data_IF_833755710495
#
_entry.id   IF_833755710495
#
_cell.length_a   1.000
_cell.length_b   1.000
_cell.length_c   1.000
_cell.angle_alpha   90.00
_cell.angle_beta   90.00
_cell.angle_gamma   90.00
#
_symmetry.space_group_name_H-M   'P 1'
#
loop_
_entity.id
_entity.type
_entity.pdbx_description
1 polymer ?
#
# COMPACT_ATOMS: atom_id res chain seq x y z
N UNK A 1 -6.68 -22.24 -6.45
CA UNK A 1 -6.77 -22.70 -5.01
C UNK A 1 -7.63 -20.91 -4.24
N UNK A 2 -8.78 -22.21 -3.39
CA UNK A 2 -9.63 -21.14 -2.81
C UNK A 2 -8.97 -20.31 -1.74
N UNK A 3 -8.71 -18.91 -1.31
CA UNK A 3 -8.31 -18.23 -0.50
C UNK A 3 -8.82 -18.77 0.42
N UNK A 4 -7.90 -18.69 1.72
CA UNK A 4 -8.17 -18.56 3.42
C UNK A 4 -9.43 -18.19 3.72
N UNK A 5 -10.21 -18.87 4.49
CA UNK A 5 -11.24 -17.72 5.42
C UNK A 5 -11.03 -17.15 5.84
N UNK A 6 -9.74 -17.24 6.72
CA UNK A 6 -8.74 -15.91 7.49
C UNK A 6 -8.59 -14.62 6.81
N UNK A 7 -7.75 -14.81 5.41
CA UNK A 7 -7.77 -14.06 4.12
C UNK A 7 -9.40 -13.56 3.63
N UNK A 8 -9.73 -14.01 3.40
CA UNK A 8 -11.27 -13.38 2.85
C UNK A 8 -11.58 -12.27 4.36
N UNK A 9 -11.46 -13.12 5.59
CA UNK A 9 -12.14 -12.24 6.84
C UNK A 9 -11.30 -11.04 6.44
N UNK A 10 -10.27 -11.26 6.49
CA UNK A 10 -9.38 -9.36 6.56
C UNK A 10 -9.77 -8.42 5.04
N UNK A 11 -9.44 -9.01 4.23
CA UNK A 11 -10.17 -8.97 2.92
C UNK A 11 -11.66 -7.75 3.09
N UNK A 12 -12.53 -8.79 3.80
CA UNK A 12 -13.92 -8.14 4.11
C UNK A 12 -13.88 -6.89 4.73
N UNK A 13 -12.60 -7.15 5.98
CA UNK A 13 -13.07 -6.01 7.13
C UNK A 13 -13.44 -5.02 7.26
N UNK A 14 -14.37 -4.16 7.88
CA UNK A 14 -14.23 -2.37 7.53
C UNK A 14 -14.58 -2.52 9.23
N UNK A 15 -13.25 -1.15 9.70
CA UNK A 15 -13.07 -0.92 11.08
C UNK A 15 -14.28 -0.70 11.72
N UNK A 16 -14.08 -1.31 13.24
CA UNK A 16 -15.33 -1.01 14.34
C UNK A 16 -14.44 -0.32 14.91
N UNK A 17 -14.95 0.30 16.22
CA UNK A 17 -15.01 0.73 17.73
C UNK A 17 -13.67 1.94 17.32
N UNK A 18 -12.92 2.37 17.74
CA UNK A 18 -11.75 3.27 18.34
C UNK A 18 -11.51 3.70 16.74
N UNK A 19 -10.92 2.70 15.74
CA UNK A 19 -10.43 3.07 14.51
C UNK A 19 -12.01 3.60 13.20
N UNK A 20 -12.90 3.32 13.35
CA UNK A 20 -14.05 3.43 12.91
C UNK A 20 -13.95 5.13 13.03
N UNK A 21 -13.88 5.63 14.19
CA UNK A 21 -13.68 7.16 14.67
C UNK A 21 -12.48 7.75 14.23
N UNK A 22 -11.54 7.20 14.71
CA UNK A 22 -10.24 7.95 14.57
C UNK A 22 -9.15 6.92 14.03
N UNK A 23 -9.51 6.96 12.53
CA UNK A 23 -8.19 5.94 11.82
C UNK A 23 -8.79 5.97 10.34
N UNK A 24 -8.05 4.89 9.92
CA UNK A 24 -8.28 4.90 8.30
C UNK A 24 -8.06 3.15 7.99
N UNK A 25 -8.27 2.58 6.95
CA UNK A 25 -8.78 1.67 6.23
C UNK A 25 -8.28 1.95 4.84
N UNK A 26 -7.48 0.72 3.88
CA UNK A 26 -6.67 0.69 2.92
C UNK A 26 -6.91 -0.51 2.15
N UNK A 27 -7.20 -0.70 1.24
CA UNK A 27 -6.71 -1.47 -0.01
C UNK A 27 -6.42 -1.28 -1.06
N UNK A 28 -5.17 -1.52 -1.28
CA UNK A 28 -4.35 -1.28 -2.07
C UNK A 28 -4.13 -2.65 -3.33
N UNK A 29 -4.41 -2.48 -4.29
CA UNK A 29 -4.08 -3.39 -5.56
C UNK A 29 -2.79 -2.73 -6.59
N UNK A 30 -1.96 -4.02 -6.70
CA UNK A 30 -0.69 -3.49 -7.40
C UNK A 30 -0.75 -4.55 -8.89
N UNK A 31 -0.54 -4.44 -9.59
CA UNK A 31 -0.60 -5.06 -11.08
C UNK A 31 0.63 -4.62 -12.24
N UNK A 32 1.09 -5.59 -13.46
CA UNK A 32 1.71 -4.75 -14.43
C UNK A 32 0.42 -5.21 -15.75
N UNK A 33 0.76 -4.78 -16.86
CA UNK A 33 0.20 -4.78 -17.78
C UNK A 33 1.24 -4.39 -19.32
N UNK A 34 1.24 -4.90 -20.33
CA UNK A 34 1.68 -4.24 -21.12
C UNK A 34 0.59 -3.35 -21.95
N UNK A 35 1.36 -2.59 -22.61
CA UNK A 35 1.10 -1.55 -23.87
C UNK A 35 0.90 -1.85 -25.33
N UNK A 36 -0.25 -1.81 -25.80
CA UNK A 36 -1.00 -2.95 -26.76
C UNK A 36 0.10 -2.47 -28.15
N UNK A 37 0.40 -0.92 -28.09
CA UNK A 37 1.19 -0.24 -29.47
C UNK A 37 2.40 -0.57 -28.99
N UNK A 38 3.34 -0.65 -28.02
CA UNK A 38 4.60 -0.60 -28.22
C UNK A 38 5.30 -2.07 -27.41
N UNK A 39 4.34 -2.74 -26.92
CA UNK A 39 5.13 -3.74 -26.19
C UNK A 39 5.75 -3.63 -24.83
N UNK A 40 5.63 -2.61 -24.20
CA UNK A 40 6.43 -1.99 -23.36
C UNK A 40 5.55 -2.30 -21.96
N UNK A 41 6.12 -2.98 -21.15
CA UNK A 41 5.83 -3.36 -19.67
C UNK A 41 5.61 -2.15 -18.49
N UNK A 42 4.36 -2.10 -18.20
CA UNK A 42 4.53 -1.22 -16.40
C UNK A 42 4.00 -1.62 -15.28
N UNK A 43 4.01 -0.60 -14.81
CA UNK A 43 3.26 -1.28 -13.12
C UNK A 43 2.03 -0.48 -12.90
N UNK A 44 1.19 -0.49 -11.81
CA UNK A 44 0.18 -0.02 -12.13
C UNK A 44 -0.37 -0.36 -10.72
N UNK A 45 -1.40 1.04 -10.00
CA UNK A 45 -2.03 0.95 -8.80
C UNK A 45 -2.95 1.20 -8.92
N UNK A 46 -4.02 0.27 -7.54
CA UNK A 46 -5.70 1.20 -7.83
C UNK A 46 -5.34 1.22 -6.04
N UNK A 47 -5.61 1.84 -4.96
CA UNK A 47 -5.80 2.19 -3.47
C UNK A 47 -7.77 2.88 -3.82
N UNK A 48 -8.19 1.89 -2.53
CA UNK A 48 -9.44 2.61 -2.17
C UNK A 48 -8.93 2.87 -0.48
N UNK A 49 -9.19 4.01 0.21
CA UNK A 49 -9.05 4.03 1.30
C UNK A 49 -10.39 5.38 1.80
N UNK A 50 -10.04 4.56 3.31
CA UNK A 50 -11.67 5.09 4.25
C UNK A 50 -10.95 5.66 5.13
N UNK A 51 -10.99 6.92 5.59
CA UNK A 51 -10.69 7.82 6.67
C UNK A 51 -11.69 8.40 7.53
N UNK A 52 -11.53 7.81 8.93
CA UNK A 52 -12.63 8.19 9.79
C UNK A 52 -13.99 8.08 10.07
N UNK A 53 -14.39 6.75 9.20
CA UNK A 53 -15.52 6.20 9.16
C UNK A 53 -16.98 6.54 9.61
N UNK A 54 -16.63 6.65 10.78
CA UNK A 54 -17.65 7.11 11.90
C UNK A 54 -17.66 8.91 11.75
N UNK A 55 -17.19 9.75 11.46
CA UNK A 55 -17.68 10.85 11.02
C UNK A 55 -18.19 11.04 9.98
N UNK A 56 -19.55 11.04 9.61
CA UNK A 56 -20.19 11.58 8.82
C UNK A 56 -20.10 12.91 8.74
N UNK A 57 -19.31 13.52 6.85
CA UNK A 57 -19.38 14.61 7.17
C UNK A 57 -20.52 15.46 6.75
N UNK A 58 -21.23 16.66 6.95
CA UNK A 58 -22.36 16.91 6.80
C UNK A 58 -21.99 17.62 5.07
N UNK A 59 -21.25 17.97 4.70
CA UNK A 59 -20.83 18.78 3.19
C UNK A 59 -19.75 17.78 2.34
N UNK A 60 -20.25 17.94 1.04
CA UNK A 60 -19.61 17.64 0.13
C UNK A 60 -17.77 17.54 0.63
N UNK A 61 -17.02 16.41 0.41
CA UNK A 61 -15.36 16.45 0.76
C UNK A 61 -14.56 17.11 -0.60
N UNK A 62 -15.36 16.85 -1.82
CA UNK A 62 -14.19 18.00 -2.85
C UNK A 62 -14.63 19.73 -2.19
N UNK A 63 -13.62 20.27 -1.34
CA UNK A 63 -13.52 21.43 -0.96
C UNK A 63 -13.17 21.42 1.25
N UNK A 64 -12.68 20.05 1.43
CA UNK A 64 -12.00 19.64 2.28
C UNK A 64 -12.52 20.66 3.65
N UNK A 65 -13.60 20.77 3.62
CA UNK A 65 -13.92 21.70 4.72
C UNK A 65 -13.96 20.35 5.80
N UNK A 66 -13.29 20.28 6.81
CA UNK A 66 -12.97 19.46 8.03
C UNK A 66 -14.00 19.93 8.71
N UNK A 67 -14.71 18.96 9.77
CA UNK A 67 -15.12 18.88 10.63
C UNK A 67 -14.59 19.36 11.66
N UNK A 68 -15.19 20.49 12.24
CA UNK A 68 -14.39 21.39 13.52
C UNK A 68 -15.44 20.51 14.47
N UNK A 69 -14.50 19.81 15.62
CA UNK A 69 -15.58 19.48 16.59
C UNK A 69 -15.55 20.38 18.10
N UNK A 70 -16.17 21.41 18.42
CA UNK A 70 -16.28 22.22 19.64
C UNK A 70 -16.87 21.65 20.89
N UNK A 71 -15.71 21.34 21.85
CA UNK A 71 -15.86 20.82 23.38
C UNK A 71 -17.17 21.67 23.71
N UNK A 72 -18.05 20.94 24.40
CA UNK A 72 -19.27 21.40 25.03
C UNK A 72 -18.94 22.33 26.21
N UNK A 73 -17.51 22.47 26.62
CA UNK A 73 -16.79 23.58 27.62
C UNK A 73 -16.58 24.89 26.46
N UNK A 74 -15.81 24.39 25.44
CA UNK A 74 -15.73 25.37 24.74
C UNK A 74 -16.58 26.26 24.09
N UNK A 75 -17.75 25.92 23.53
CA UNK A 75 -19.30 26.28 23.04
C UNK A 75 -20.15 26.97 23.95
N UNK A 76 -19.71 26.31 25.68
CA UNK A 76 -19.72 27.60 26.64
C UNK A 76 -19.45 28.55 26.83
N UNK A 77 -18.11 28.77 26.65
CA UNK A 77 -17.26 29.98 26.86
C UNK A 77 -17.91 30.88 25.62
N UNK A 78 -18.10 30.44 24.22
CA UNK A 78 -18.54 31.31 23.35
C UNK A 78 -19.84 31.83 23.50
N UNK A 79 -20.93 30.49 24.04
CA UNK A 79 -22.28 31.35 24.48
C UNK A 79 -21.63 32.40 25.14
N UNK A 80 -20.70 32.80 26.42
CA UNK A 80 -20.27 33.17 27.27
C UNK A 80 -19.99 34.41 26.97
N UNK A 81 -19.56 34.86 25.86
CA UNK A 81 -19.08 35.19 25.43
C UNK A 81 -17.49 35.96 25.78
N UNK A 82 -16.99 34.20 26.57
CA UNK A 82 -15.30 34.51 27.20
C UNK A 82 -14.52 34.33 25.97
N UNK A 83 -14.75 33.60 24.50
CA UNK A 83 -14.17 33.15 23.89
C UNK A 83 -14.44 33.75 22.20
N UNK A 84 -14.06 34.23 21.61
CA UNK A 84 -14.49 34.51 19.96
C UNK A 84 -14.89 33.22 19.59
N UNK A 85 -15.93 33.10 18.33
CA UNK A 85 -15.97 31.76 17.72
C UNK A 85 -15.01 31.43 16.43
N UNK A 86 -14.32 32.60 16.56
CA UNK A 86 -13.42 32.98 14.80
C UNK A 86 -11.86 32.09 15.78
N UNK A 87 -11.36 32.90 16.96
CA UNK A 87 -10.67 31.90 17.57
C UNK A 87 -10.13 30.59 18.01
N UNK A 88 -11.71 29.87 18.29
CA UNK A 88 -11.89 28.65 18.80
C UNK A 88 -11.64 27.96 16.92
N UNK A 89 -12.10 28.49 15.87
CA UNK A 89 -12.10 28.07 14.73
C UNK A 89 -10.82 27.62 13.82
N UNK A 90 -9.90 28.79 14.71
CA UNK A 90 -8.12 28.79 14.34
C UNK A 90 -7.51 27.62 15.09
N UNK A 91 -7.84 27.33 16.03
CA UNK A 91 -7.17 26.65 16.99
C UNK A 91 -7.71 25.27 17.04
N UNK A 92 -8.61 24.80 16.05
CA UNK A 92 -9.29 23.13 15.64
C UNK A 92 -8.74 22.63 14.50
N UNK A 93 -7.75 21.18 15.22
CA UNK A 93 -7.52 20.47 13.92
C UNK A 93 -8.88 19.66 13.48
N UNK A 94 -9.03 20.56 12.19
CA UNK A 94 -10.12 19.49 11.98
C UNK A 94 -9.59 18.26 11.23
N UNK A 95 -10.82 17.12 11.87
CA UNK A 95 -10.86 15.72 11.05
C UNK A 95 -11.10 15.51 9.93
N UNK A 96 -10.29 14.81 9.19
CA UNK A 96 -10.95 14.57 7.36
C UNK A 96 -11.72 13.17 7.79
N UNK A 97 -12.93 13.46 7.31
CA UNK A 97 -13.81 11.87 6.45
C UNK A 97 -14.16 11.88 5.36
N UNK A 98 -13.85 10.95 4.54
CA UNK A 98 -13.77 10.72 2.88
C UNK A 98 -13.11 9.25 2.61
N UNK A 99 -13.78 8.87 1.90
CA UNK A 99 -13.13 8.17 0.80
C UNK A 99 -12.03 8.67 -0.11
N UNK A 100 -10.99 8.06 -0.23
CA UNK A 100 -10.17 8.59 -1.39
C UNK A 100 -9.65 6.86 -2.33
N UNK A 101 -9.88 7.68 -3.66
CA UNK A 101 -9.43 6.64 -4.52
C UNK A 101 -8.07 7.10 -5.47
N UNK A 102 -7.02 6.39 -5.42
CA UNK A 102 -5.74 6.78 -6.27
C UNK A 102 -5.95 5.37 -7.24
N UNK A 103 -5.48 5.84 -8.27
CA UNK A 103 -5.16 5.01 -9.31
C UNK A 103 -4.05 5.96 -10.15
N UNK A 104 -3.07 4.65 -10.64
CA UNK A 104 -1.70 5.37 -11.15
C UNK A 104 -0.41 4.40 -11.41
N UNK A 105 0.49 5.04 -12.30
CA UNK A 105 1.42 3.93 -12.97
C UNK A 105 2.46 4.37 -12.23
N UNK A 106 3.75 3.53 -11.67
CA UNK A 106 4.94 3.34 -11.10
C UNK A 106 6.26 3.14 -12.32
N UNK A 107 7.19 3.99 -11.52
CA UNK A 107 8.71 3.60 -12.81
C UNK A 107 8.23 5.12 -13.80
N UNK A 108 8.92 4.56 -14.98
CA UNK A 108 9.29 6.11 -15.80
C UNK A 108 7.85 6.18 -15.91
N UNK A 109 8.12 7.87 -16.21
CA UNK A 109 6.30 8.25 -16.74
C UNK A 109 5.61 8.25 -15.62
N UNK A 110 6.00 7.91 -14.09
CA UNK A 110 4.84 7.93 -12.79
C UNK A 110 3.89 8.74 -12.71
N UNK A 111 2.33 8.32 -12.43
CA UNK A 111 1.92 9.37 -12.28
C UNK A 111 0.36 8.54 -11.62
N UNK A 112 -0.18 9.81 -10.31
CA UNK A 112 -1.28 9.37 -9.77
C UNK A 112 -2.14 10.35 -9.78
N UNK A 113 -3.43 9.86 -9.98
CA UNK A 113 -5.25 10.59 -10.18
C UNK A 113 -5.71 10.07 -8.92
N UNK A 114 -6.50 11.01 -8.59
CA UNK A 114 -6.81 10.98 -7.05
C UNK A 114 -8.49 11.34 -7.16
N UNK A 115 -9.51 10.80 -6.70
CA UNK A 115 -10.93 11.01 -6.36
C UNK A 115 -11.52 10.59 -5.09
N UNK A 116 -11.58 12.05 -4.92
CA UNK A 116 -12.56 11.86 -3.52
C UNK A 116 -14.05 11.96 -3.57
N UNK A 117 -14.77 11.71 -2.11
CA UNK A 117 -16.14 11.44 -2.11
C UNK A 117 -16.57 11.34 -0.35
N UNK A 118 -17.76 11.37 -0.30
CA UNK A 118 -18.23 11.21 1.32
C UNK A 118 -18.11 9.90 1.24
N UNK A 119 -18.73 9.50 2.77
CA UNK A 119 -18.95 7.69 3.15
C UNK A 119 -20.28 7.94 2.58
N UNK A 120 -21.43 8.96 2.52
CA UNK A 120 -22.98 8.47 2.39
C UNK A 120 -23.10 8.69 0.87
N UNK A 121 -22.09 8.70 -0.22
CA UNK A 121 -21.97 8.40 -1.16
C UNK A 121 -21.42 7.22 -2.18
N UNK A 122 -21.38 6.30 -0.65
CA UNK A 122 -20.02 5.20 -0.45
C UNK A 122 -21.17 3.56 -0.36
N UNK A 123 -21.26 2.87 -1.01
CA UNK A 123 -21.71 1.97 -0.77
C UNK A 123 -21.01 0.53 -0.78
N UNK A 124 -21.23 0.02 0.53
CA UNK A 124 -20.33 -1.45 1.10
C UNK A 124 -21.85 -2.15 1.44
N UNK A 125 -21.09 -3.40 0.64
CA UNK A 125 -21.97 -4.62 0.70
C UNK A 125 -21.45 -6.06 1.47
N UNK A 126 -22.15 -6.56 2.80
CA UNK A 126 -20.99 -7.42 2.76
C UNK A 126 -21.30 -8.90 2.30
N UNK A 127 -22.28 -9.13 2.00
CA UNK A 127 -22.62 -10.80 1.46
C UNK A 127 -23.68 -10.35 0.04
N UNK A 128 -23.03 -10.41 -1.28
CA UNK A 128 -21.53 -11.06 -1.37
C UNK A 128 -20.61 -9.46 -1.30
N UNK A 129 -19.30 -9.11 -0.96
CA UNK A 129 -18.62 -8.00 -0.58
C UNK A 129 -18.46 -7.27 -1.57
N UNK A 130 -18.93 -6.53 -1.47
CA UNK A 130 -18.06 -5.40 -2.93
C UNK A 130 -18.68 -3.84 -2.24
N UNK A 131 -17.27 -3.49 -2.61
CA UNK A 131 -17.23 -1.61 -1.99
C UNK A 131 -17.26 -0.60 -3.52
N UNK A 132 -18.18 0.04 -3.60
CA UNK A 132 -18.36 1.19 -4.71
C UNK A 132 -18.03 2.36 -4.13
N UNK A 133 -17.54 3.57 -4.57
CA UNK A 133 -17.72 4.73 -4.38
C UNK A 133 -16.94 5.51 -6.15
N UNK A 134 -17.42 6.89 -5.99
CA UNK A 134 -17.08 8.04 -7.22
C UNK A 134 -16.87 6.59 -8.50
N UNK A 135 -17.83 5.96 -8.76
CA UNK A 135 -17.91 5.42 -10.07
C UNK A 135 -16.59 4.64 -10.40
N UNK A 136 -16.22 3.63 -8.90
CA UNK A 136 -15.08 3.12 -9.69
C UNK A 136 -15.44 1.71 -7.73
N UNK A 137 -15.40 0.62 -8.16
CA UNK A 137 -15.55 -0.86 -7.73
C UNK A 137 -14.74 -1.76 -7.30
N UNK A 138 -14.98 -2.64 -5.89
CA UNK A 138 -14.19 -3.92 -5.79
C UNK A 138 -14.72 -4.56 -5.29
N UNK A 139 -14.94 -6.23 -5.82
CA UNK A 139 -15.39 -7.12 -5.12
C UNK A 139 -14.26 -7.97 -4.53
N UNK A 140 -14.21 -9.51 -4.55
CA UNK A 140 -13.52 -10.09 -4.26
C UNK A 140 -12.71 -10.70 -5.27
N UNK A 141 -13.18 -10.43 -6.62
CA UNK A 141 -12.50 -11.26 -8.19
C UNK A 141 -12.50 -9.69 -9.21
N UNK A 142 -13.34 -8.85 -8.50
CA UNK A 142 -13.31 -7.86 -9.86
C UNK A 142 -13.19 -6.71 -9.40
N UNK A 143 -12.52 -5.24 -9.99
CA UNK A 143 -11.79 -4.33 -9.81
C UNK A 143 -11.83 -3.65 -11.13
N UNK A 144 -13.14 -2.75 -10.73
CA UNK A 144 -13.47 -1.68 -12.02
C UNK A 144 -13.73 -0.60 -11.69
N UNK A 145 -13.61 0.20 -12.60
CA UNK A 145 -13.69 1.86 -12.51
C UNK A 145 -12.86 3.24 -13.24
N UNK A 146 -13.38 4.21 -13.09
CA UNK A 146 -12.87 5.43 -13.50
C UNK A 146 -12.47 6.46 -12.78
N UNK A 147 -11.11 6.90 -12.85
CA UNK A 147 -10.65 8.42 -12.26
C UNK A 147 -10.47 9.45 -13.52
N UNK A 148 -10.85 10.82 -13.57
CA UNK A 148 -10.36 11.82 -14.26
C UNK A 148 -10.28 13.00 -13.57
N UNK A 149 -9.43 13.42 -13.51
CA UNK A 149 -9.10 15.17 -13.14
C UNK A 149 -8.54 16.10 -14.19
N UNK A 150 -9.23 17.30 -14.15
CA UNK A 150 -9.06 18.04 -14.86
C UNK A 150 -8.04 18.70 -14.41
N UNK A 151 -7.38 19.55 -15.79
CA UNK A 151 -6.28 20.70 -15.05
C UNK A 151 -6.75 21.63 -13.99
N UNK A 152 -7.84 21.79 -14.71
CA UNK A 152 -8.68 23.13 -13.54
C UNK A 152 -9.12 22.47 -12.17
N UNK A 153 -9.21 21.33 -12.10
CA UNK A 153 -9.28 20.25 -10.86
C UNK A 153 -8.06 20.27 -9.92
N UNK A 154 -7.09 20.72 -10.83
CA UNK A 154 -5.10 20.34 -9.98
C UNK A 154 -4.75 21.61 -9.78
N UNK A 155 -5.24 23.08 -10.29
CA UNK A 155 -5.54 24.28 -10.21
C UNK A 155 -6.18 24.75 -9.02
N UNK A 156 -7.24 23.72 -8.44
CA UNK A 156 -8.29 24.52 -7.36
C UNK A 156 -7.87 23.88 -6.54
N UNK A 157 -7.35 22.66 -6.18
CA UNK A 157 -7.30 21.62 -5.24
C UNK A 157 -5.96 21.00 -5.50
N UNK A 158 -4.77 22.08 -5.60
CA UNK A 158 -3.13 21.56 -5.33
C UNK A 158 -3.06 21.00 -4.57
N UNK A 159 -3.27 20.61 -2.91
CA UNK A 159 -3.08 20.17 -1.80
C UNK A 159 -3.85 18.76 -1.78
N UNK A 160 -4.33 18.58 -2.58
CA UNK A 160 -5.64 17.36 -2.93
C UNK A 160 -5.06 16.48 -4.04
N UNK A 161 -4.99 17.17 -5.19
CA UNK A 161 -4.71 16.70 -6.74
C UNK A 161 -3.48 16.53 -6.60
N UNK A 162 -2.75 15.34 -7.13
CA UNK A 162 -1.60 14.91 -7.54
C UNK A 162 -1.40 15.57 -8.85
N UNK A 163 -2.15 14.15 -9.99
CA UNK A 163 -2.07 14.75 -11.10
C UNK A 163 -3.33 14.88 -12.01
N UNK A 164 -3.04 15.43 -13.40
CA UNK A 164 -4.52 15.66 -14.21
C UNK A 164 -4.64 14.30 -14.86
N UNK A 165 -5.69 14.06 -15.58
CA UNK A 165 -5.78 12.86 -16.54
C UNK A 165 -6.91 11.88 -16.18
N UNK A 166 -6.49 10.85 -17.06
CA UNK A 166 -8.11 9.44 -17.08
C UNK A 166 -7.44 8.49 -16.94
N UNK A 167 -7.82 7.88 -15.77
CA UNK A 167 -7.49 6.54 -16.01
C UNK A 167 -8.67 5.49 -15.49
N UNK A 168 -8.96 4.35 -16.69
CA UNK A 168 -10.18 3.57 -16.29
C UNK A 168 -9.16 2.50 -16.47
N UNK A 169 -9.77 1.36 -15.36
CA UNK A 169 -9.99 -0.05 -15.66
C UNK A 169 -11.17 -1.04 -15.38
N UNK A 170 -10.94 -1.87 -16.21
CA UNK A 170 -11.61 -3.46 -15.84
C UNK A 170 -10.49 -4.40 -15.91
N UNK A 171 -10.91 -4.94 -14.81
CA UNK A 171 -10.31 -6.23 -14.15
C UNK A 171 -10.58 -7.58 -13.51
N UNK A 172 -10.23 -8.18 -13.57
CA UNK A 172 -10.59 -9.93 -12.40
C UNK A 172 -9.61 -10.05 -12.13
N UNK A 173 -9.73 -10.76 -11.04
CA UNK A 173 -8.29 -11.13 -10.51
C UNK A 173 -9.01 -12.65 -9.48
N UNK A 174 -7.80 -13.43 -9.32
CA UNK A 174 -7.11 -14.79 -8.72
C UNK A 174 -6.19 -14.77 -7.85
N UNK A 175 -6.66 -15.20 -6.25
CA UNK A 175 -5.62 -14.78 -5.89
C UNK A 175 -4.82 -15.96 -5.13
N UNK A 176 -3.79 -16.38 -5.45
CA UNK A 176 -2.96 -17.83 -5.91
C UNK A 176 -2.46 -18.32 -4.66
N UNK A 177 -1.75 -16.90 -4.08
CA UNK A 177 -1.31 -16.98 -2.17
C UNK A 177 -1.89 -16.31 -1.21
N UNK A 178 -2.19 -16.34 -0.67
CA UNK A 178 -2.75 -15.40 0.54
C UNK A 178 -1.89 -15.97 1.93
N UNK A 179 -1.53 -14.40 2.48
CA UNK A 179 -1.14 -14.46 3.90
C UNK A 179 -2.23 -13.68 4.80
N UNK A 180 -3.37 -14.39 5.82
CA UNK A 180 -3.84 -13.56 6.96
C UNK A 180 -2.36 -13.28 7.82
N UNK A 181 -1.72 -13.67 7.90
CA UNK A 181 -0.58 -13.21 9.17
C UNK A 181 0.24 -12.26 8.37
N UNK A 182 0.20 -11.05 8.98
CA UNK A 182 0.60 -9.54 8.99
C UNK A 182 1.61 -9.23 9.65
N UNK A 183 1.36 -7.66 9.44
CA UNK A 183 1.77 -6.91 10.91
C UNK A 183 1.43 -6.32 11.42
N UNK A 184 1.20 -6.80 12.81
CA UNK A 184 0.07 -6.27 13.97
C UNK A 184 1.16 -5.34 15.28
N UNK A 185 1.00 -4.04 14.68
CA UNK A 185 1.80 -3.21 15.62
C UNK A 185 0.54 -2.48 16.78
N UNK A 186 0.92 -1.22 17.36
CA UNK A 186 -0.37 -1.10 17.94
C UNK A 186 -1.30 0.48 17.53
N UNK A 187 -0.78 1.10 16.66
CA UNK A 187 -1.29 1.14 15.96
C UNK A 187 -2.16 0.86 14.09
N UNK A 188 -1.11 0.41 13.85
CA UNK A 188 -0.82 -0.18 12.74
C UNK A 188 -1.03 -1.90 12.54
N UNK A 189 -2.41 -2.43 11.51
CA UNK A 189 -2.59 -3.44 11.29
C UNK A 189 -2.30 -3.92 9.46
N UNK A 190 -1.55 -4.56 9.03
CA UNK A 190 -1.30 -4.85 7.82
C UNK A 190 -0.98 -6.08 7.76
N UNK A 191 -1.82 -6.72 6.16
CA UNK A 191 -2.08 -7.93 5.81
C UNK A 191 -1.94 -8.37 4.26
N UNK A 192 -0.72 -9.13 3.91
CA UNK A 192 -1.16 -9.41 2.33
C UNK A 192 -1.88 -10.48 2.06
N UNK A 193 -3.10 -9.93 1.76
CA UNK A 193 -4.23 -11.17 1.77
C UNK A 193 -4.40 -11.38 0.26
N UNK A 194 -3.58 -11.07 -0.73
CA UNK A 194 -3.48 -11.51 -2.12
C UNK A 194 -1.50 -10.89 -2.47
N UNK A 195 -0.76 -12.25 -1.69
CA UNK A 195 0.29 -11.82 -1.91
C UNK A 195 0.78 -12.08 -3.39
N UNK A 196 0.13 -13.47 -3.74
CA UNK A 196 0.59 -13.77 -4.95
C UNK A 196 -0.92 -13.57 -5.73
N UNK A 197 -1.36 -12.57 -6.59
CA UNK A 197 -2.24 -12.44 -7.33
C UNK A 197 -2.15 -12.34 -9.03
N UNK A 198 -3.02 -12.66 -9.43
CA UNK A 198 -3.40 -13.43 -11.16
C UNK A 198 -4.08 -12.04 -11.31
N UNK A 199 -3.79 -10.92 -12.02
CA UNK A 199 -4.61 -10.16 -12.85
C UNK A 199 -5.11 -10.21 -14.18
N UNK A 200 -6.24 -10.21 -14.71
CA UNK A 200 -6.29 -10.06 -16.26
C UNK A 200 -7.48 -8.94 -16.93
N UNK A 201 -7.60 -8.25 -17.63
CA UNK A 201 -8.41 -7.38 -18.22
C UNK A 201 -7.51 -6.09 -18.70
N UNK A 202 -8.26 -4.81 -18.68
CA UNK A 202 -7.40 -3.70 -19.41
C UNK A 202 -7.40 -2.50 -18.34
N UNK A 203 -5.82 -2.00 -18.99
CA UNK A 203 -5.67 -0.98 -17.45
C UNK A 203 -5.72 0.49 -19.00
N UNK A 204 -5.75 1.61 -18.76
CA UNK A 204 -6.14 2.73 -19.66
C UNK A 204 -5.86 3.74 -19.03
N UNK A 205 -4.81 4.75 -19.24
CA UNK A 205 -4.35 5.52 -18.94
C UNK A 205 -3.78 7.16 -20.21
N UNK A 206 -5.08 8.05 -20.04
CA UNK A 206 -4.90 8.86 -20.76
C UNK A 206 -4.81 8.67 -22.72
N UNK A 207 -5.90 7.57 -22.67
CA UNK A 207 -5.93 7.18 -23.86
C UNK A 207 -5.27 5.89 -24.44
N UNK A 208 -3.87 5.65 -23.62
CA UNK A 208 -3.25 4.39 -23.68
C UNK A 208 -3.71 2.90 -22.98
N UNK A 209 -3.70 2.14 -24.31
CA UNK A 209 -4.28 0.67 -23.52
C UNK A 209 -3.38 -0.14 -22.67
N UNK A 210 -3.64 -0.76 -21.80
CA UNK A 210 -2.62 -1.74 -21.43
C UNK A 210 -3.56 -3.51 -21.44
N UNK A 211 -2.92 -4.18 -21.94
CA UNK A 211 -3.66 -5.36 -21.78
C UNK A 211 -2.98 -5.63 -20.04
N UNK A 212 -3.32 -6.37 -18.98
CA UNK A 212 -3.13 -6.96 -18.31
C UNK A 212 -3.55 -8.50 -18.35
N UNK A 213 -2.58 -9.26 -18.49
CA UNK A 213 -2.41 -10.91 -18.64
C UNK A 213 -1.97 -11.72 -17.11
N UNK A 214 -2.87 -12.74 -17.08
CA UNK A 214 -2.24 -13.39 -16.16
C UNK A 214 -1.05 -13.77 -15.72
N UNK A 215 -0.33 -14.47 -16.33
CA UNK A 215 0.49 -15.07 -16.93
C UNK A 215 2.15 -14.09 -16.49
N UNK A 216 2.08 -13.01 -16.90
CA UNK A 216 2.92 -12.13 -16.97
C UNK A 216 2.59 -10.78 -15.78
N UNK A 217 1.72 -10.75 -15.13
CA UNK A 217 1.41 -9.44 -14.31
C UNK A 217 1.78 -10.32 -13.06
N UNK A 218 2.67 -9.38 -12.47
CA UNK A 218 3.03 -9.22 -10.83
C UNK A 218 1.73 -8.87 -10.43
N UNK A 219 1.39 -9.46 -9.39
CA UNK A 219 0.16 -9.10 -8.70
C UNK A 219 0.18 -9.23 -7.59
N UNK A 220 -0.10 -7.88 -6.92
CA UNK A 220 -0.27 -7.86 -5.11
C UNK A 220 -1.44 -7.46 -4.97
N UNK A 221 -2.14 -7.94 -3.63
CA UNK A 221 -2.87 -6.95 -2.98
C UNK A 221 -2.35 -7.08 -1.10
N UNK A 222 -3.20 -5.92 -1.00
CA UNK A 222 -2.81 -6.05 0.86
C UNK A 222 -3.73 -5.09 1.50
N UNK A 223 -3.65 -4.86 2.16
CA UNK A 223 -4.94 -4.31 3.45
C UNK A 223 -3.89 -3.37 4.50
N UNK A 224 -4.14 -2.43 5.26
CA UNK A 224 -3.96 -1.70 5.91
C UNK A 224 -4.96 -1.32 6.31
N UNK A 225 -5.46 -1.27 8.15
CA UNK A 225 -6.29 -0.50 8.82
C UNK A 225 -5.43 0.07 10.17
N UNK A 226 -5.91 1.00 10.99
CA UNK A 226 -4.87 1.55 11.79
C UNK A 226 -5.43 3.40 12.22
N UNK A 227 -5.05 3.45 13.06
CA UNK A 227 -5.06 4.48 13.81
C UNK A 227 -4.26 5.47 13.39
N UNK A 228 -2.74 5.51 12.88
CA UNK A 228 -2.13 6.01 12.35
C UNK A 228 -0.73 4.89 11.81
N UNK A 229 0.07 5.35 10.98
CA UNK A 229 1.31 4.54 10.77
C UNK A 229 2.51 4.44 11.43
N UNK A 230 3.01 3.12 11.33
CA UNK A 230 4.44 3.71 11.83
C UNK A 230 5.41 3.70 10.93
N UNK A 231 6.63 4.42 12.02
CA UNK A 231 7.23 5.25 10.89
C UNK A 231 8.73 4.92 11.13
N UNK A 232 9.97 5.06 10.69
CA UNK A 232 9.92 4.68 8.73
C UNK A 232 9.78 3.59 8.82
N UNK A 233 8.64 3.14 8.24
CA UNK A 233 8.24 2.29 7.38
C UNK A 233 8.93 1.53 6.31
N UNK A 234 9.06 0.23 5.72
CA UNK A 234 9.40 -0.46 4.72
C UNK A 234 8.47 -0.97 4.26
N UNK A 235 8.38 -1.20 2.60
CA UNK A 235 7.90 -2.32 2.34
C UNK A 235 8.59 -3.09 0.86
N UNK A 236 9.17 -4.09 0.73
CA UNK A 236 8.87 -5.04 -0.48
C UNK A 236 8.15 -6.12 -0.65
N UNK A 237 8.00 -6.42 -1.76
CA UNK A 237 7.17 -7.72 -2.71
C UNK A 237 7.53 -8.13 -3.79
N UNK A 238 7.65 -9.52 -4.11
CA UNK A 238 7.23 -10.08 -5.39
C UNK A 238 7.03 -11.31 -5.52
N UNK A 239 6.39 -11.43 -6.67
CA UNK A 239 6.82 -12.97 -6.82
C UNK A 239 6.77 -13.40 -8.22
N UNK A 240 8.00 -12.55 -9.22
CA UNK A 240 8.42 -12.40 -10.16
C UNK A 240 9.78 -13.29 -9.90
N UNK A 241 10.23 -14.26 -9.55
CA UNK A 241 10.67 -14.99 -9.24
C UNK A 241 11.76 -16.11 -10.09
N UNK A 242 13.13 -16.04 -10.20
CA UNK A 242 13.61 -17.16 -11.53
C UNK A 242 14.56 -17.97 -10.40
N UNK A 243 14.26 -18.79 -10.12
CA UNK A 243 15.54 -19.80 -9.74
C UNK A 243 17.00 -19.72 -10.01
N UNK A 244 18.08 -19.24 -9.44
CA UNK A 244 19.19 -19.19 -9.72
C UNK A 244 20.07 -20.66 -10.08
N UNK A 245 19.47 -21.61 -9.02
CA UNK A 245 19.71 -23.03 -8.82
C UNK A 245 19.23 -23.80 -10.11
N UNK A 246 18.03 -23.42 -10.77
CA UNK A 246 17.66 -24.43 -11.84
C UNK A 246 17.49 -23.38 -13.10
N UNK A 247 17.48 -22.29 -12.87
CA UNK A 247 17.30 -21.07 -14.05
C UNK A 247 15.84 -21.58 -14.68
N UNK A 248 15.01 -22.09 -13.98
CA UNK A 248 13.33 -22.04 -14.12
C UNK A 248 12.31 -20.58 -13.29
N UNK A 249 11.75 -20.28 -13.73
CA UNK A 249 11.02 -19.46 -13.46
C UNK A 249 10.22 -20.27 -11.78
N UNK A 250 9.76 -19.71 -10.69
CA UNK A 250 9.48 -20.19 -9.79
C UNK A 250 7.95 -19.74 -9.33
N UNK A 251 6.92 -20.69 -10.51
CA UNK A 251 5.70 -19.92 -10.50
C UNK A 251 4.85 -19.79 -9.21
N UNK A 252 5.20 -20.37 -8.11
CA UNK A 252 4.31 -20.76 -6.94
C UNK A 252 5.04 -19.73 -6.14
N UNK A 253 6.12 -18.76 -6.37
CA UNK A 253 6.85 -18.43 -5.21
C UNK A 253 6.57 -16.53 -5.09
N UNK A 254 7.04 -16.43 -3.36
CA UNK A 254 6.11 -14.72 -3.44
C UNK A 254 7.57 -14.43 -2.38
N UNK A 255 7.32 -13.45 -2.11
CA UNK A 255 7.88 -12.91 -0.92
C UNK A 255 7.10 -11.59 -0.53
N UNK A 256 6.90 -11.43 0.82
CA UNK A 256 6.35 -10.10 1.05
C UNK A 256 7.22 -9.77 2.45
N UNK A 257 7.42 -8.24 2.54
CA UNK A 257 7.99 -7.79 3.72
C UNK A 257 7.36 -6.80 4.10
N UNK A 258 6.85 -6.33 5.12
CA UNK A 258 6.23 -5.02 5.59
C UNK A 258 6.80 -4.82 7.11
N UNK A 259 7.32 -3.59 7.39
CA UNK A 259 7.66 -3.52 8.69
C UNK A 259 8.19 -1.62 9.15
N UNK A 260 8.80 -1.85 10.12
CA UNK A 260 9.09 -0.81 11.10
C UNK A 260 10.73 -0.38 10.55
N UNK A 261 11.56 0.23 9.88
CA UNK A 261 13.18 0.38 9.68
C UNK A 261 13.73 -0.12 11.13
N UNK A 262 14.60 -0.57 11.46
CA UNK A 262 15.29 -1.01 12.73
C UNK A 262 14.38 -1.18 13.51
N UNK A 263 13.19 -1.39 13.64
CA UNK A 263 12.07 -2.14 14.48
C UNK A 263 11.47 -3.46 14.61
N UNK A 264 10.40 -3.61 13.54
CA UNK A 264 9.58 -4.43 13.62
C UNK A 264 9.26 -4.83 12.38
N UNK A 265 9.17 -5.77 11.59
CA UNK A 265 9.23 -6.54 10.58
C UNK A 265 8.42 -7.65 10.68
N UNK A 266 7.34 -7.78 9.74
CA UNK A 266 6.68 -9.25 9.32
C UNK A 266 7.51 -9.96 7.85
N UNK A 267 7.89 -10.58 7.59
CA UNK A 267 8.27 -11.77 6.15
C UNK A 267 7.18 -12.76 5.82
N UNK A 268 6.67 -12.98 5.02
CA UNK A 268 5.96 -14.02 4.42
C UNK A 268 6.74 -14.52 3.14
N UNK A 269 7.29 -15.94 3.21
CA UNK A 269 8.04 -16.48 2.01
C UNK A 269 7.38 -17.79 1.66
N UNK A 270 7.08 -17.42 0.45
CA UNK A 270 6.81 -19.45 -0.24
C UNK A 270 7.85 -19.31 -1.35
N UNK A 271 8.79 -19.97 -1.13
CA UNK A 271 9.58 -20.63 -2.59
C UNK A 271 9.68 -22.00 -2.57
N UNK A 272 8.82 -22.25 -4.07
CA UNK A 272 9.15 -23.48 -4.17
C UNK A 272 7.79 -24.59 -3.41
N UNK A 273 6.90 -23.88 -2.19
CA UNK A 273 6.48 -25.01 -1.41
C UNK A 273 6.92 -24.88 0.31
N UNK A 274 8.31 -24.53 0.14
CA UNK A 274 8.96 -24.13 1.44
C UNK A 274 8.24 -22.53 1.64
N UNK A 275 7.13 -22.85 2.49
CA UNK A 275 6.46 -21.72 3.41
C UNK A 275 7.13 -21.27 4.57
N UNK A 276 7.57 -20.09 5.02
CA UNK A 276 8.03 -19.46 6.34
C UNK A 276 7.16 -18.27 6.38
N UNK A 277 6.93 -18.40 7.96
CA UNK A 277 6.44 -16.83 8.37
C UNK A 277 7.65 -16.52 9.50
N UNK A 278 7.66 -14.99 9.38
CA UNK A 278 8.49 -14.20 10.39
C UNK A 278 6.84 -13.19 10.88
N UNK A 279 6.17 -13.39 11.74
CA UNK A 279 4.62 -12.45 12.37
C UNK A 279 5.98 -11.47 13.27
N UNK A 280 5.99 -10.20 12.86
CA UNK A 280 6.40 -9.09 13.70
C UNK A 280 4.32 -9.21 15.18
N UNK A 281 4.82 -9.64 15.83
CA UNK A 281 3.91 -9.46 17.36
C UNK A 281 4.02 -8.76 18.15
N UNK A 282 3.24 -7.92 19.36
CA UNK A 282 3.69 -7.02 20.17
C UNK A 282 3.80 -8.00 21.68
N UNK A 283 4.80 -7.64 21.97
CA UNK A 283 5.66 -8.29 23.32
C UNK A 283 5.94 -9.70 22.72
N UNK A 284 6.17 -10.22 21.64
CA UNK A 284 7.20 -11.36 21.00
C UNK A 284 8.12 -11.04 20.44
N UNK A 285 9.17 -11.39 20.38
CA UNK A 285 10.32 -11.41 19.55
C UNK A 285 10.66 -13.28 19.20
N UNK A 286 10.44 -13.26 18.48
CA UNK A 286 10.46 -15.15 17.80
C UNK A 286 11.63 -15.50 16.74
N UNK A 287 12.27 -13.93 16.45
CA UNK A 287 13.00 -13.76 15.22
C UNK A 287 13.57 -12.50 15.26
N UNK A 288 15.36 -12.66 14.83
CA UNK A 288 15.52 -11.77 14.85
C UNK A 288 15.85 -11.26 13.29
N UNK A 289 15.84 -9.84 13.07
CA UNK A 289 15.62 -8.97 12.28
C UNK A 289 16.62 -8.37 11.60
N UNK A 290 17.42 -7.74 10.71
CA UNK A 290 18.29 -6.68 10.27
C UNK A 290 18.26 -6.34 9.03
N UNK A 291 18.18 -4.86 8.71
CA UNK A 291 17.74 -4.06 7.61
C UNK A 291 18.63 -3.06 7.62
N UNK A 292 19.29 -2.78 6.27
CA UNK A 292 19.97 -1.90 5.70
C UNK A 292 19.03 -1.41 4.51
N UNK A 293 19.01 0.40 4.46
CA UNK A 293 18.43 0.83 3.57
C UNK A 293 19.55 2.27 3.12
N UNK A 294 20.18 2.07 1.97
CA UNK A 294 21.42 3.04 1.22
C UNK A 294 21.03 3.74 -0.05
N UNK A 295 21.85 4.58 -0.02
CA UNK A 295 21.82 5.48 -1.17
C UNK A 295 23.11 5.20 -1.88
N UNK A 296 23.46 4.20 -2.96
CA UNK A 296 24.43 4.11 -3.47
C UNK A 296 24.37 4.91 -4.72
N UNK A 297 25.68 5.29 -5.00
CA UNK A 297 26.17 5.91 -5.97
C UNK A 297 26.40 4.55 -7.24
N UNK A 298 25.89 4.67 -8.44
CA UNK A 298 26.19 3.87 -9.66
C UNK A 298 27.45 4.74 -10.63
N UNK A 299 27.93 4.02 -10.86
CA UNK A 299 29.17 4.57 -12.13
C UNK A 299 28.51 5.21 -13.31
N UNK A 300 28.69 6.91 -13.27
CA UNK A 300 28.09 7.25 -14.35
C UNK A 300 26.56 8.19 -13.91
N UNK A 301 26.39 8.47 -12.71
CA UNK A 301 25.44 9.36 -12.84
C UNK A 301 23.87 9.16 -12.53
N UNK A 302 23.27 7.85 -12.07
CA UNK A 302 22.09 7.19 -11.68
C UNK A 302 22.29 6.37 -9.95
N UNK A 303 21.66 7.12 -9.63
CA UNK A 303 21.40 6.53 -8.36
C UNK A 303 20.81 5.56 -7.83
N UNK A 304 20.73 4.23 -6.95
CA UNK A 304 20.20 3.16 -6.92
C UNK A 304 20.09 3.39 -5.51
N UNK A 305 18.94 2.90 -4.78
CA UNK A 305 17.96 2.94 -3.87
C UNK A 305 17.95 0.93 -3.18
N UNK A 306 19.09 0.95 -1.88
CA UNK A 306 19.30 -0.25 -1.80
C UNK A 306 18.41 -1.14 -0.60
N UNK A 307 18.00 -1.88 -0.73
CA UNK A 307 17.33 -2.53 0.83
C UNK A 307 18.34 -3.94 1.04
N UNK A 308 18.61 -4.10 1.79
CA UNK A 308 19.46 -5.33 2.41
C UNK A 308 18.45 -5.91 3.80
N UNK A 309 17.67 -6.89 3.48
CA UNK A 309 16.99 -7.50 4.44
C UNK A 309 17.63 -8.75 5.01
N UNK A 310 17.93 -9.22 6.77
CA UNK A 310 18.21 -10.60 6.69
C UNK A 310 17.35 -10.51 8.16
N UNK A 311 16.66 -12.17 7.92
CA UNK A 311 15.08 -12.37 9.25
C UNK A 311 15.78 -13.95 9.30
N UNK A 312 16.16 -14.27 10.74
CA UNK A 312 16.51 -15.76 10.86
C UNK A 312 15.56 -15.93 12.38
N UNK A 313 14.75 -17.26 12.63
CA UNK A 313 14.78 -17.63 13.67
C UNK A 313 15.72 -19.19 14.46
N UNK A 314 15.23 -19.98 15.30
CA UNK A 314 15.56 -21.10 15.13
C UNK A 314 15.88 -22.48 13.89
N UNK A 315 14.83 -21.86 12.87
CA UNK A 315 15.15 -23.00 11.98
C UNK A 315 15.30 -22.95 10.86
N UNK A 316 15.17 -21.26 10.13
CA UNK A 316 15.24 -20.96 8.68
C UNK A 316 16.14 -19.49 9.00
N UNK A 317 16.62 -18.97 7.54
CA UNK A 317 17.44 -17.61 7.45
C UNK A 317 16.97 -16.94 6.19
N UNK A 318 16.19 -15.98 6.06
CA UNK A 318 16.42 -15.70 4.82
C UNK A 318 16.50 -14.18 4.53
N UNK A 319 17.46 -14.19 3.80
CA UNK A 319 18.20 -12.85 3.17
C UNK A 319 18.04 -12.28 1.71
N UNK A 320 17.42 -11.10 1.25
CA UNK A 320 16.82 -10.58 0.39
C UNK A 320 17.79 -9.02 -0.01
N UNK A 321 18.11 -9.31 -0.76
CA UNK A 321 18.59 -7.75 -1.30
C UNK A 321 17.88 -7.48 -2.39
N UNK A 322 17.26 -5.98 -2.66
CA UNK A 322 16.94 -5.32 -3.59
C UNK A 322 17.13 -3.76 -4.12
N UNK A 323 17.67 -3.73 -5.24
CA UNK A 323 17.90 -2.17 -5.96
C UNK A 323 16.81 -1.75 -6.79
N UNK A 324 16.40 -0.36 -6.79
CA UNK A 324 15.85 0.52 -7.41
C UNK A 324 16.28 1.50 -8.12
N UNK A 325 16.47 2.20 -9.13
CA UNK A 325 16.74 2.93 -9.75
C UNK A 325 16.28 4.19 -8.96
N UNK A 326 17.18 5.81 -8.57
CA UNK A 326 16.27 6.30 -8.03
C UNK A 326 15.35 7.09 -8.37
N UNK A 327 15.28 7.57 -9.69
CA UNK A 327 14.71 7.94 -11.08
C UNK A 327 13.59 7.22 -10.96
N UNK A 328 13.08 5.98 -10.60
CA UNK A 328 12.27 5.25 -10.87
C UNK A 328 11.36 5.29 -9.69
N UNK A 329 11.65 5.67 -8.84
CA UNK A 329 11.01 5.75 -7.13
C UNK A 329 9.90 7.18 -7.47
N UNK A 330 8.60 7.18 -7.21
CA UNK A 330 7.67 8.07 -7.11
C UNK A 330 7.37 8.67 -5.84
N UNK A 331 7.30 9.95 -5.61
CA UNK A 331 7.27 10.48 -3.83
C UNK A 331 5.65 10.38 -3.99
N UNK A 332 4.71 10.06 -2.94
CA UNK A 332 3.22 10.07 -3.00
C UNK A 332 3.23 10.19 -1.38
N UNK A 333 2.37 10.93 -1.27
CA UNK A 333 1.36 11.19 -0.15
C UNK A 333 0.64 10.62 0.90
N UNK A 334 0.85 10.07 2.17
CA UNK A 334 -0.35 9.72 2.94
C UNK A 334 -1.48 10.10 3.42
N UNK A 335 -2.48 9.64 3.04
CA UNK A 335 -3.75 9.53 3.50
C UNK A 335 -3.73 10.16 5.10
N UNK A 336 -3.90 10.60 6.05
CA UNK A 336 -4.33 10.64 7.55
C UNK A 336 -4.96 10.90 8.19
N UNK A 337 -5.58 10.23 9.08
CA UNK A 337 -6.73 10.09 9.81
C UNK A 337 -6.74 11.58 10.78
N UNK A 338 -5.78 11.90 10.95
CA UNK A 338 -5.48 13.44 11.88
C UNK A 338 -5.12 14.65 10.97
N UNK A 339 -5.34 14.27 9.18
CA UNK A 339 -5.65 15.36 8.78
C UNK A 339 -4.31 16.06 7.93
N UNK A 340 -3.60 15.88 8.89
CA UNK A 340 -1.42 16.25 8.58
C UNK A 340 -1.05 15.43 7.33
N UNK A 341 -1.72 15.63 6.48
CA UNK A 341 -1.08 14.70 5.08
C UNK A 341 -0.32 14.88 4.45
N UNK A 342 0.71 15.71 4.49
CA UNK A 342 1.49 16.29 4.04
C UNK A 342 2.86 16.26 4.77
N UNK A 343 2.62 15.68 5.78
CA UNK A 343 3.69 15.34 7.18
C UNK A 343 4.60 13.82 6.39
N UNK A 344 4.21 13.15 5.38
CA UNK A 344 4.62 12.02 5.68
C UNK A 344 4.91 11.67 3.72
N UNK A 345 6.09 11.34 3.36
CA UNK A 345 6.11 10.81 2.10
C UNK A 345 6.74 9.16 1.86
N UNK A 346 6.08 8.69 0.84
CA UNK A 346 6.59 7.66 0.72
C UNK A 346 7.12 7.91 -0.67
N UNK A 347 8.26 7.18 -0.82
CA UNK A 347 8.92 6.69 -2.28
C UNK A 347 8.69 5.05 -2.35
N UNK A 348 7.93 4.81 -3.20
CA UNK A 348 7.23 3.83 -4.26
C UNK A 348 7.78 3.46 -5.59
N UNK A 349 8.10 2.34 -5.89
CA UNK A 349 8.96 2.27 -6.98
C UNK A 349 8.42 0.70 -7.25
N UNK A 350 8.34 0.48 -8.50
CA UNK A 350 7.98 -0.62 -8.91
C UNK A 350 8.79 -2.16 -10.29
N UNK A 351 9.98 -1.57 -9.93
CA UNK A 351 10.83 -1.98 -11.13
C UNK A 351 12.15 -2.28 -10.20
N UNK A 352 12.28 -2.80 -9.07
CA UNK A 352 13.08 -3.37 -7.87
C UNK A 352 13.94 -4.38 -8.39
N UNK A 353 14.56 -4.96 -8.50
CA UNK A 353 15.44 -6.37 -8.97
C UNK A 353 16.50 -6.38 -7.71
N UNK A 354 16.88 -7.52 -7.97
CA UNK A 354 18.04 -8.44 -6.95
C UNK A 354 18.15 -9.76 -6.70
N UNK A 355 17.99 -10.13 -5.48
CA UNK A 355 18.29 -11.66 -5.01
C UNK A 355 17.45 -12.50 -3.64
N UNK A 356 17.05 -13.12 -3.22
CA UNK A 356 16.63 -13.64 -2.28
C UNK A 356 17.20 -14.96 -2.10
N UNK A 357 17.86 -15.45 -0.83
CA UNK A 357 17.83 -17.03 0.02
C UNK A 357 17.04 -17.33 1.03
N UNK A 358 16.84 -18.27 1.06
CA UNK A 358 15.90 -19.39 1.58
C UNK A 358 17.50 -20.24 2.20
N UNK A 359 17.33 -20.06 3.32
CA UNK A 359 18.08 -21.13 4.16
C UNK A 359 17.62 -22.03 5.41
N UNK A 360 17.85 -23.51 5.75
CA UNK A 360 17.15 -24.22 6.60
C UNK A 360 18.52 -24.30 7.76
N UNK A 361 18.30 -24.34 8.62
CA UNK A 361 19.06 -24.39 10.13
C UNK A 361 19.21 -25.93 10.48
N UNK A 362 20.23 -26.86 10.14
CA UNK A 362 20.10 -27.87 10.33
C UNK A 362 21.65 -28.15 11.20
N UNK A 363 21.26 -28.62 13.02
CA UNK A 363 22.35 -28.17 13.74
C UNK A 363 23.14 -27.13 13.51
N UNK A 364 24.22 -27.14 13.58
CA UNK A 364 25.34 -26.32 13.24
C UNK A 364 25.29 -25.59 11.94
N UNK A 365 24.95 -25.94 10.62
CA UNK A 365 25.15 -25.34 9.25
C UNK A 365 23.88 -24.71 8.85
N UNK A 366 24.19 -24.18 7.88
CA UNK A 366 22.64 -23.45 6.91
C UNK A 366 22.64 -24.41 5.74
N UNK A 367 21.68 -25.21 5.33
CA UNK A 367 21.15 -25.68 3.94
C UNK A 367 20.32 -24.61 3.23
N UNK A 368 21.05 -24.63 1.94
CA UNK A 368 20.41 -23.74 0.93
C UNK A 368 19.11 -24.36 0.25
N UNK A 369 18.15 -23.82 0.69
CA UNK A 369 16.68 -24.08 0.16
C UNK A 369 16.44 -23.85 -1.19
N UNK A 370 16.74 -22.56 -1.50
CA UNK A 370 16.49 -21.84 -2.79
C UNK A 370 17.11 -20.69 -2.73
N UNK A 371 17.51 -20.13 -4.11
CA UNK A 371 18.45 -18.77 -4.34
C UNK A 371 17.84 -18.56 -6.03
N UNK A 372 17.19 -17.53 -5.46
CA UNK A 372 16.09 -16.92 -6.77
C UNK A 372 16.71 -15.31 -6.90
N UNK A 373 16.51 -14.92 -8.31
CA UNK A 373 16.55 -13.78 -8.65
C UNK A 373 14.99 -13.08 -8.78
N UNK A 374 15.06 -12.06 -8.60
CA UNK A 374 14.25 -10.97 -8.38
C UNK A 374 13.99 -9.92 -9.70
N UNK A 375 12.94 -10.39 -10.57
CA UNK A 375 13.13 -9.81 -11.93
C UNK A 375 12.30 -8.10 -11.36
N UNK A 376 11.63 -8.27 -10.92
CA UNK A 376 10.74 -7.24 -10.36
C UNK A 376 10.48 -6.99 -9.11
N UNK A 377 10.13 -6.36 -8.18
CA UNK A 377 9.65 -6.02 -6.66
C UNK A 377 9.00 -4.56 -6.25
N UNK A 378 8.27 -4.32 -5.61
CA UNK A 378 7.87 -3.33 -5.26
C UNK A 378 8.77 -3.21 -3.94
N UNK A 379 8.82 -1.81 -4.20
CA UNK A 379 9.69 -1.36 -3.15
C UNK A 379 8.92 -0.13 -2.61
N UNK A 380 9.17 0.50 -1.32
CA UNK A 380 8.31 1.24 -0.30
C UNK A 380 9.26 2.01 0.75
N UNK A 381 9.65 2.84 0.86
CA UNK A 381 10.03 3.52 1.97
C UNK A 381 9.46 4.88 2.28
N UNK A 382 9.30 4.79 3.67
CA UNK A 382 7.76 5.84 4.02
C UNK A 382 8.44 6.53 5.36
N UNK A 383 9.09 7.80 5.33
CA UNK A 383 9.28 8.53 6.40
C UNK A 383 8.40 9.89 6.80
N UNK A 384 8.21 10.22 8.03
CA UNK A 384 7.46 11.26 8.29
C UNK A 384 8.37 12.57 7.81
N UNK A 385 8.25 13.51 7.50
CA UNK A 385 9.12 14.94 7.94
C UNK A 385 8.82 15.69 8.89
N UNK A 386 10.43 15.63 9.38
CA UNK A 386 10.33 16.61 10.93
C UNK A 386 9.45 18.02 10.52
N UNK A 387 8.99 18.16 11.15
CA UNK A 387 8.09 20.01 11.00
C UNK A 387 9.40 20.63 11.52
N UNK A 388 9.99 21.76 10.37
CA UNK A 388 11.09 22.66 10.66
C UNK A 388 10.55 23.62 11.63
N UNK A 389 10.99 23.17 12.84
CA UNK A 389 10.70 24.36 13.87
C UNK A 389 11.13 25.70 13.32
#
# INVERSE_FOLDING_TARGET
MAISKKSQKVFRLIPTGAVRKNGFCAWRFFFSGVENTTGMERRFFVEFIMLNPAVAPDEPVLGFKNRTSIKAEDLQNVLAGTISAQKLQSEEIAVPSYICLKAGQLGAGAKEVCAYTSLSQTVIHSRPFEFSACGCSFSEEVLSGRIAVSPSDLQTHPEYMCDSGIINWDLRFDIRRDFAEGFTGKTLFWSPVGAQTAFSGTFTIDGKVYSVLPKKSFGYIDRFYGKAHDFPYVHLSSSNLTSIISGKTLQNSVFVIQGVYNDRISLVVNLEGSEVVFQAQKGRRSFESHWDFSQMPENGDQEKLHWTVSVHNSKYVVDIDVFCPAQLMFVRSAELPEGQRHTIKKLVGGTGTGEIRLYKKIHRNLELIEHAQISTALCEFGQKEEAEL
#
